data_IF_704240525270
#
_entry.id   IF_704240525270
#
_cell.length_a   1.000
_cell.length_b   1.000
_cell.length_c   1.000
_cell.angle_alpha   90.00
_cell.angle_beta   90.00
_cell.angle_gamma   90.00
#
_symmetry.space_group_name_H-M   'P 1'
#
loop_
_entity.id
_entity.type
_entity.pdbx_description
1 polymer ?
#
# COMPACT_ATOMS: atom_id res chain seq x y z
N UNK A 1 6.52 -22.66 3.77
CA UNK A 1 5.34 -21.75 4.74
C UNK A 1 5.57 -20.20 4.11
N UNK A 2 6.32 -19.83 4.06
CA UNK A 2 6.41 -18.18 2.96
C UNK A 2 5.29 -18.00 2.02
N UNK A 3 5.21 -19.00 1.27
CA UNK A 3 4.83 -18.62 -0.15
C UNK A 3 3.37 -18.77 -0.16
N UNK A 4 2.99 -19.63 1.00
CA UNK A 4 1.30 -19.46 1.05
C UNK A 4 0.61 -17.83 1.52
N UNK A 5 1.82 -17.40 2.49
CA UNK A 5 1.69 -15.88 2.77
C UNK A 5 1.39 -15.01 1.57
N UNK A 6 2.35 -14.84 0.48
CA UNK A 6 2.31 -14.53 -0.43
C UNK A 6 1.17 -14.55 -1.21
N UNK A 7 0.55 -15.52 -1.56
CA UNK A 7 -0.39 -16.35 -2.40
C UNK A 7 -1.85 -15.73 -1.96
N UNK A 8 -1.99 -15.82 -0.50
CA UNK A 8 -2.62 -15.87 0.36
C UNK A 8 -3.37 -13.65 0.20
N UNK A 9 -1.78 -13.16 0.57
CA UNK A 9 -2.19 -11.51 0.19
C UNK A 9 -2.27 -11.19 -1.71
N UNK A 10 -1.69 -12.09 -1.94
CA UNK A 10 -1.78 -11.72 -3.79
C UNK A 10 -3.26 -12.01 -4.15
N UNK A 11 -3.74 -12.88 -3.56
CA UNK A 11 -4.89 -13.28 -3.97
C UNK A 11 -6.17 -12.23 -3.28
N UNK A 12 -5.58 -11.93 -2.16
CA UNK A 12 -6.76 -10.93 -1.51
C UNK A 12 -6.58 -9.44 -1.68
N UNK A 13 -5.57 -9.11 -2.73
CA UNK A 13 -5.82 -8.00 -3.56
C UNK A 13 -6.91 -8.17 -4.62
N UNK A 14 -6.80 -9.06 -5.23
CA UNK A 14 -7.84 -10.05 -6.36
C UNK A 14 -9.38 -10.11 -6.05
N UNK A 15 -9.63 -10.61 -4.50
CA UNK A 15 -10.63 -10.63 -3.71
C UNK A 15 -11.28 -9.40 -2.74
N UNK A 16 -12.67 -8.92 -3.02
CA UNK A 16 -12.84 -7.32 -2.95
C UNK A 16 -13.30 -8.04 -1.21
N UNK A 17 -12.74 -7.74 -0.39
CA UNK A 17 -12.85 -7.04 1.60
C UNK A 17 -11.67 -6.45 2.35
N UNK A 18 -12.25 -6.48 3.44
CA UNK A 18 -11.20 -5.35 4.00
C UNK A 18 -9.86 -5.66 4.22
N UNK A 19 -9.32 -4.69 3.39
CA UNK A 19 -7.64 -5.14 3.61
C UNK A 19 -7.16 -4.13 4.05
N UNK A 20 -7.20 -3.59 5.01
CA UNK A 20 -6.48 -2.50 6.03
C UNK A 20 -4.79 -3.15 5.83
N UNK A 21 -4.62 -4.16 6.37
CA UNK A 21 -3.47 -4.97 6.88
C UNK A 21 -2.37 -4.87 5.97
N UNK A 22 -2.84 -4.88 4.16
CA UNK A 22 -1.80 -4.81 4.00
C UNK A 22 -1.34 -3.40 3.12
N UNK A 23 -2.11 -2.47 3.35
CA UNK A 23 -1.68 -0.94 3.11
C UNK A 23 -0.72 -0.76 4.46
N UNK A 24 -1.20 -0.98 5.84
CA UNK A 24 -0.08 -0.44 6.72
C UNK A 24 1.51 -1.52 6.47
N UNK A 25 1.11 -2.75 6.46
CA UNK A 25 2.76 -3.91 6.10
C UNK A 25 3.13 -3.09 4.88
N UNK A 26 3.08 -2.67 4.11
CA UNK A 26 3.21 -1.63 3.15
C UNK A 26 4.11 -0.69 3.17
N UNK A 27 3.46 0.27 4.09
CA UNK A 27 3.97 1.73 4.62
C UNK A 27 4.80 1.63 5.52
N UNK A 28 5.28 0.26 6.43
CA UNK A 28 6.29 -0.05 7.33
C UNK A 28 7.39 -0.31 6.56
N UNK A 29 7.04 -1.14 5.40
CA UNK A 29 8.39 -1.59 4.78
C UNK A 29 8.93 -0.41 3.72
N UNK A 30 8.25 0.22 3.24
CA UNK A 30 8.70 1.70 2.81
C UNK A 30 9.85 2.29 3.45
N UNK A 31 8.83 2.76 4.84
CA UNK A 31 9.96 3.87 5.78
C UNK A 31 11.19 2.57 6.30
N UNK A 32 10.82 1.51 6.51
CA UNK A 32 11.80 0.77 6.77
C UNK A 32 12.97 1.11 5.13
N UNK A 33 12.26 0.87 4.05
CA UNK A 33 13.31 1.21 3.23
C UNK A 33 14.19 2.62 3.00
N UNK A 34 13.09 3.05 3.26
CA UNK A 34 13.73 4.60 3.64
C UNK A 34 14.75 5.29 4.31
N UNK A 35 14.60 4.49 6.04
CA UNK A 35 15.59 4.60 6.64
C UNK A 35 16.64 4.06 6.20
N UNK A 36 17.06 3.16 5.73
CA UNK A 36 18.15 1.62 5.17
C UNK A 36 18.95 2.97 4.02
N UNK A 37 18.06 3.28 3.31
CA UNK A 37 18.68 3.93 1.77
C UNK A 37 19.19 5.28 2.49
N UNK A 38 18.56 6.16 3.65
CA UNK A 38 19.41 6.89 4.26
C UNK A 38 20.55 6.79 4.82
N UNK A 39 20.53 5.41 5.71
CA UNK A 39 22.06 4.79 6.90
C UNK A 39 23.21 5.13 5.66
N UNK A 40 22.77 3.90 4.23
CA UNK A 40 23.70 3.89 3.22
C UNK A 40 23.93 4.83 2.40
N UNK A 41 23.09 6.04 2.71
CA UNK A 41 23.57 7.22 1.92
C UNK A 41 24.61 8.04 2.65
N UNK A 42 24.31 8.29 4.08
CA UNK A 42 25.45 8.29 5.06
C UNK A 42 26.89 7.85 4.84
N UNK A 43 26.71 6.76 4.87
CA UNK A 43 27.77 5.59 4.74
C UNK A 43 28.48 5.45 3.42
N UNK A 44 28.12 6.24 2.33
CA UNK A 44 28.81 6.08 1.23
C UNK A 44 29.05 6.71 0.41
N UNK A 45 28.21 8.30 0.37
CA UNK A 45 28.11 9.80 0.27
C UNK A 45 27.80 9.16 -1.78
N UNK A 46 26.89 8.36 -1.95
CA UNK A 46 27.04 8.27 -3.17
C UNK A 46 25.45 8.82 -3.99
N UNK A 47 25.65 9.26 -5.35
CA UNK A 47 24.22 10.02 -5.99
C UNK A 47 23.57 9.17 -6.20
N UNK A 48 23.91 7.49 -6.40
CA UNK A 48 22.96 6.91 -6.44
C UNK A 48 21.67 6.01 -5.57
N UNK A 49 21.98 6.19 -4.00
CA UNK A 49 21.19 6.43 -3.19
C UNK A 49 19.99 7.48 -2.76
N UNK A 50 20.44 8.37 -3.46
CA UNK A 50 19.78 9.55 -3.65
C UNK A 50 18.52 9.11 -4.78
N UNK A 51 18.52 8.42 -6.07
CA UNK A 51 17.69 8.50 -6.70
C UNK A 51 16.78 7.18 -6.74
N UNK A 52 17.46 6.18 -5.75
CA UNK A 52 16.93 5.35 -5.52
C UNK A 52 15.94 5.43 -4.28
N UNK A 53 16.73 6.53 -3.18
CA UNK A 53 15.49 7.17 -2.01
C UNK A 53 14.21 7.66 -2.97
N UNK A 54 14.28 8.84 -3.83
CA UNK A 54 13.21 9.39 -4.63
C UNK A 54 12.10 8.61 -5.01
N UNK A 55 12.90 7.34 -5.84
CA UNK A 55 11.89 6.47 -6.36
C UNK A 55 11.21 5.27 -5.72
N UNK A 56 12.06 5.07 -4.58
CA UNK A 56 10.92 4.30 -3.70
C UNK A 56 10.01 5.52 -2.50
N UNK A 57 9.98 6.53 -2.64
CA UNK A 57 9.44 7.67 -1.63
C UNK A 57 8.13 8.27 -2.65
N UNK A 58 8.40 8.10 -4.06
CA UNK A 58 7.56 7.98 -5.38
C UNK A 58 6.36 7.05 -5.60
N UNK A 59 7.02 5.61 -5.23
CA UNK A 59 6.45 4.72 -4.97
C UNK A 59 5.68 4.25 -3.79
N UNK A 60 5.89 4.97 -2.55
CA UNK A 60 5.25 5.10 -1.36
C UNK A 60 3.84 5.65 -1.20
N UNK A 61 4.01 7.04 -2.09
CA UNK A 61 2.86 7.94 -2.59
C UNK A 61 2.10 7.39 -3.17
N UNK A 62 2.69 6.84 -3.92
CA UNK A 62 1.60 6.24 -5.29
C UNK A 62 0.83 5.07 -4.53
N UNK A 63 1.14 4.33 -4.13
CA UNK A 63 0.57 2.91 -2.98
C UNK A 63 -0.65 3.74 -2.21
N UNK A 64 -0.51 4.62 -1.67
CA UNK A 64 -0.93 5.41 -0.20
C UNK A 64 -2.42 6.00 -1.65
N UNK A 65 -1.93 6.82 -2.13
CA UNK A 65 -2.95 7.47 -2.67
C UNK A 65 -3.89 6.27 -3.45
N UNK A 66 -3.57 5.21 -4.28
CA UNK A 66 -4.36 4.30 -4.75
C UNK A 66 -4.82 2.90 -3.73
N UNK A 67 -4.80 3.45 -2.73
CA UNK A 67 -5.24 2.44 -2.06
C UNK A 67 -6.53 3.46 -1.34
N UNK A 68 -6.72 4.62 -1.58
CA UNK A 68 -7.52 5.36 -0.98
C UNK A 68 -8.67 5.67 -1.83
N UNK A 69 -8.26 5.42 -2.54
CA UNK A 69 -9.27 5.61 -4.37
C UNK A 69 -10.01 3.96 -4.02
N UNK A 70 -9.02 2.85 -4.34
CA UNK A 70 -9.63 1.59 -4.20
C UNK A 70 -11.34 1.87 -3.06
N UNK A 71 -10.86 2.89 -1.50
CA UNK A 71 -11.80 2.69 -0.66
C UNK A 71 -13.21 3.62 -1.05
N UNK A 72 -12.31 4.54 -1.68
CA UNK A 72 -13.57 5.11 -2.55
C UNK A 72 -14.70 4.85 -3.18
N UNK A 73 -13.94 4.22 -4.34
CA UNK A 73 -15.01 3.16 -4.94
C UNK A 73 -15.57 1.93 -4.55
N UNK A 74 -15.31 1.49 -3.17
CA UNK A 74 -15.77 0.60 -2.10
C UNK A 74 -16.85 1.23 -1.08
N UNK A 75 -16.54 1.98 -0.90
CA UNK A 75 -18.24 3.12 -0.15
C UNK A 75 -19.17 3.15 -1.15
N UNK A 76 -18.75 3.64 -2.16
CA UNK A 76 -19.49 4.38 -3.00
C UNK A 76 -20.44 3.15 -3.64
N UNK A 77 -20.00 1.77 -3.26
CA UNK A 77 -20.75 0.49 -3.59
C UNK A 77 -21.53 0.18 -2.31
N UNK A 78 -21.18 0.25 -1.06
CA UNK A 78 -21.96 -0.07 0.25
C UNK A 78 -22.94 0.80 0.21
N UNK A 79 -22.79 2.50 0.00
CA UNK A 79 -23.86 3.12 0.37
C UNK A 79 -24.96 3.01 -0.13
N UNK A 80 -25.00 2.41 -1.56
CA UNK A 80 -26.33 2.53 -2.39
C UNK A 80 -26.82 0.86 -2.02
N UNK A 81 -26.48 0.08 -1.45
CA UNK A 81 -27.19 -0.97 -1.14
C UNK A 81 -28.03 -0.36 0.53
N UNK A 82 -27.54 0.44 1.33
CA UNK A 82 -27.92 0.18 2.36
C UNK A 82 -29.51 1.00 1.98
N UNK A 83 -29.56 2.32 1.02
CA UNK A 83 -30.48 2.78 0.78
C UNK A 83 -31.44 2.53 -0.23
N UNK A 84 -31.39 1.39 -0.78
CA UNK A 84 -32.08 0.25 -1.29
C UNK A 84 -33.27 -0.50 -0.16
N UNK A 85 -32.47 -0.88 0.96
CA UNK A 85 -32.82 -1.62 1.96
C UNK A 85 -34.07 -0.66 2.96
N UNK A 86 -33.99 0.38 3.00
CA UNK A 86 -34.79 1.40 3.34
C UNK A 86 -36.08 2.43 2.61
N UNK A 87 -36.13 1.68 1.07
CA UNK A 87 -37.06 1.81 0.57
C UNK A 87 -38.33 0.66 0.20
N UNK A 88 -37.81 -0.60 0.93
CA UNK A 88 -38.72 -1.76 0.93
C UNK A 88 -39.23 -1.71 1.85
#
# INVERSE_FOLDING_TARGET
>A
MAANFLNDLFQSIFTPGPTHTLLIATNVTFACLQVLLLLLLIATYSIHFVILSILSAGLWVAINWFANELKKDQLGNSINKSNEKEKE
#
